data_IF_854982002297
#
_entry.id   IF_854982002297
#
_cell.length_a   1.000
_cell.length_b   1.000
_cell.length_c   1.000
_cell.angle_alpha   90.00
_cell.angle_beta   90.00
_cell.angle_gamma   90.00
#
_symmetry.space_group_name_H-M   'P 1'
#
loop_
_entity.id
_entity.type
_entity.pdbx_description
1 polymer ?
#
# COMPACT_ATOMS: atom_id res chain seq x y z
N UNK A 1 -22.65 1.62 11.38
CA UNK A 1 -21.62 0.93 11.94
C UNK A 1 -20.77 1.60 12.43
N UNK A 2 -20.23 1.89 13.80
CA UNK A 2 -19.47 2.22 14.12
C UNK A 2 -18.14 1.31 14.31
N UNK A 3 -16.80 1.98 13.78
CA UNK A 3 -15.74 0.97 14.29
C UNK A 3 -15.14 0.97 15.69
N UNK A 4 -15.63 0.05 16.36
CA UNK A 4 -15.04 -0.28 17.63
C UNK A 4 -13.57 -0.93 17.68
N UNK A 5 -12.82 -0.06 17.22
CA UNK A 5 -11.11 -0.20 17.78
C UNK A 5 -11.21 -0.45 19.00
N UNK A 6 -11.18 -1.82 19.28
CA UNK A 6 -10.47 -2.26 20.64
C UNK A 6 -9.00 -1.82 20.77
N UNK A 7 -9.11 -0.54 21.18
CA UNK A 7 -7.48 0.19 21.34
C UNK A 7 -7.25 0.45 23.19
N UNK A 8 -7.21 -0.59 23.48
CA UNK A 8 -6.87 -1.52 25.11
C UNK A 8 -5.07 -1.09 25.10
N UNK A 9 -4.54 0.16 25.24
CA UNK A 9 -2.99 0.09 25.62
C UNK A 9 -3.13 -0.29 26.73
N UNK A 10 -2.81 -1.56 27.03
CA UNK A 10 -2.01 -1.89 28.25
C UNK A 10 -0.28 -1.52 28.00
N UNK A 11 0.46 -1.28 29.21
CA UNK A 11 1.48 -0.74 29.04
C UNK A 11 2.68 -2.24 29.27
N UNK A 12 3.46 -2.27 27.96
CA UNK A 12 4.26 -3.40 28.33
C UNK A 12 5.38 -3.07 28.78
N UNK A 13 4.97 -4.36 30.39
CA UNK A 13 6.08 -4.29 31.30
C UNK A 13 6.73 -4.99 31.63
N UNK A 14 6.97 -6.19 30.26
CA UNK A 14 8.39 -7.08 30.33
C UNK A 14 8.29 -7.21 29.27
N UNK A 15 9.13 -7.95 28.47
CA UNK A 15 9.45 -8.30 27.04
C UNK A 15 9.11 -10.33 27.03
N UNK A 16 8.24 -10.85 28.17
CA UNK A 16 7.52 -11.90 27.78
C UNK A 16 6.42 -11.41 27.54
N UNK A 17 5.74 -10.29 27.92
CA UNK A 17 4.02 -9.99 27.80
C UNK A 17 3.86 -9.08 26.26
N UNK A 18 5.66 -8.75 25.93
CA UNK A 18 5.54 -8.32 24.26
C UNK A 18 5.79 -8.94 23.49
N UNK A 19 6.07 -9.96 23.18
CA UNK A 19 6.56 -11.68 23.00
C UNK A 19 5.14 -11.82 22.76
N UNK A 20 4.25 -12.18 24.08
CA UNK A 20 3.01 -12.95 23.95
C UNK A 20 1.49 -12.36 23.32
N UNK A 21 1.85 -10.75 23.29
CA UNK A 21 1.33 -9.53 22.28
C UNK A 21 1.60 -9.96 21.03
N UNK A 22 2.64 -9.78 20.56
CA UNK A 22 3.54 -9.69 19.58
C UNK A 22 2.31 -11.51 18.81
N UNK A 23 2.95 -12.18 19.82
CA UNK A 23 2.25 -13.92 19.18
C UNK A 23 1.08 -13.95 18.96
N UNK A 24 0.08 -13.20 20.20
CA UNK A 24 -1.14 -13.19 19.76
C UNK A 24 -1.82 -12.28 17.84
N UNK A 25 -1.00 -11.43 18.02
CA UNK A 25 -1.17 -10.96 16.60
C UNK A 25 -0.69 -11.49 15.38
N UNK A 26 0.55 -11.92 15.75
CA UNK A 26 0.79 -12.75 14.62
C UNK A 26 0.60 -14.29 14.37
N UNK A 27 -0.28 -14.76 15.35
CA UNK A 27 -1.17 -16.63 15.18
C UNK A 27 -2.68 -16.12 14.97
N UNK A 28 -2.99 -14.61 14.73
CA UNK A 28 -4.66 -14.24 14.52
C UNK A 28 -4.32 -14.58 12.73
N UNK A 29 -4.88 -15.78 12.46
CA UNK A 29 -4.71 -16.03 11.41
C UNK A 29 -6.32 -15.55 10.63
N UNK A 30 -5.74 -14.83 9.74
CA UNK A 30 -6.46 -13.70 8.89
C UNK A 30 -7.59 -14.93 7.84
N UNK A 31 -8.97 -14.22 7.97
CA UNK A 31 -9.66 -15.18 7.43
C UNK A 31 -9.84 -14.52 5.77
N UNK A 32 -9.30 -15.79 4.74
CA UNK A 32 -9.23 -15.41 3.50
C UNK A 32 -10.43 -14.53 2.75
N UNK A 33 -10.23 -14.04 2.17
CA UNK A 33 -11.88 -13.36 1.22
C UNK A 33 -13.03 -14.56 0.75
N UNK A 34 -13.90 -14.55 1.03
CA UNK A 34 -14.71 -15.80 0.60
C UNK A 34 -15.44 -15.64 -0.69
N UNK A 35 -15.63 -16.24 -1.63
CA UNK A 35 -15.86 -16.54 -3.15
C UNK A 35 -17.48 -15.74 -2.95
N UNK A 36 -17.55 -14.63 -4.51
CA UNK A 36 -18.63 -13.67 -4.35
C UNK A 36 -19.70 -14.74 -4.25
N UNK A 37 -19.91 -15.87 -4.92
CA UNK A 37 -21.03 -16.67 -4.37
C UNK A 37 -21.26 -16.69 -3.27
N UNK A 38 -20.60 -17.35 -2.18
CA UNK A 38 -20.61 -17.01 -0.66
C UNK A 38 -20.98 -15.81 -0.08
N UNK A 39 -20.28 -14.44 -0.53
CA UNK A 39 -20.63 -13.15 -0.16
C UNK A 39 -22.38 -12.58 -0.40
N UNK A 40 -22.73 -13.17 -1.65
CA UNK A 40 -24.21 -13.20 -2.24
C UNK A 40 -25.08 -13.89 -1.33
N UNK A 41 -24.53 -15.37 -0.91
CA UNK A 41 -25.46 -16.25 -0.41
C UNK A 41 -25.49 -15.64 1.07
N UNK A 42 -24.34 -15.08 1.95
CA UNK A 42 -24.57 -14.43 3.00
C UNK A 42 -25.34 -13.25 3.52
N UNK A 43 -25.42 -12.49 2.40
CA UNK A 43 -26.28 -11.14 2.09
C UNK A 43 -27.90 -11.32 1.77
N UNK A 44 -28.20 -12.50 1.16
CA UNK A 44 -29.39 -13.04 0.80
C UNK A 44 -30.70 -12.74 1.64
N UNK A 45 -30.66 -13.35 3.04
CA UNK A 45 -30.97 -13.44 3.86
C UNK A 45 -31.60 -12.27 4.66
N UNK A 46 -30.67 -11.26 4.20
CA UNK A 46 -30.74 -9.41 4.53
C UNK A 46 -31.36 -8.39 3.55
N UNK A 47 -31.61 -9.18 2.37
CA UNK A 47 -32.66 -8.63 1.13
C UNK A 47 -33.37 -8.00 1.58
N UNK A 48 -34.12 -6.58 1.43
CA UNK A 48 -35.30 -6.14 1.70
C UNK A 48 -36.66 -6.28 0.12
N UNK A 49 -37.91 -6.97 0.76
CA UNK A 49 -38.88 -7.39 -0.23
C UNK A 49 -39.02 -5.77 -0.84
N UNK A 50 -39.33 -4.48 -0.70
CA UNK A 50 -39.68 -3.69 -1.25
C UNK A 50 -38.52 -3.02 -2.44
N UNK A 51 -37.44 -3.67 -2.41
CA UNK A 51 -36.47 -3.16 -3.61
C UNK A 51 -35.27 -4.22 -2.91
N UNK A 52 -35.78 -5.61 -3.86
CA UNK A 52 -34.26 -6.47 -3.46
C UNK A 52 -33.32 -6.17 -4.58
N UNK A 53 -33.21 -5.60 -5.39
CA UNK A 53 -32.46 -5.46 -6.36
C UNK A 53 -31.40 -4.75 -5.93
N UNK A 54 -31.77 -3.15 -5.41
CA UNK A 54 -30.98 -2.48 -4.88
C UNK A 54 -30.32 -2.56 -3.42
N UNK A 55 -31.44 -3.44 -2.92
CA UNK A 55 -30.72 -3.84 -1.46
C UNK A 55 -29.98 -4.62 -1.44
N UNK A 56 -29.77 -6.18 -2.15
CA UNK A 56 -28.85 -6.92 -2.64
C UNK A 56 -27.77 -6.15 -3.01
N UNK A 57 -27.81 -5.18 -4.29
CA UNK A 57 -26.68 -4.41 -4.68
C UNK A 57 -25.82 -3.63 -3.71
N UNK A 58 -26.43 -3.24 -3.01
CA UNK A 58 -25.89 -2.42 -1.59
C UNK A 58 -24.93 -3.35 -0.36
N UNK A 59 -25.83 -4.24 -0.32
CA UNK A 59 -25.09 -4.96 0.98
C UNK A 59 -24.18 -5.81 0.30
N UNK A 60 -24.19 -6.59 -0.61
CA UNK A 60 -23.09 -7.04 -1.61
C UNK A 60 -21.96 -6.18 -1.67
N UNK A 61 -22.17 -4.76 -2.07
CA UNK A 61 -20.65 -3.87 -2.15
C UNK A 61 -20.57 -3.11 -0.62
N UNK A 62 -21.31 -3.63 0.18
CA UNK A 62 -20.82 -2.88 1.64
C UNK A 62 -19.97 -4.44 1.89
N UNK A 63 -20.42 -5.75 1.75
CA UNK A 63 -20.05 -6.93 2.29
C UNK A 63 -18.21 -7.11 1.71
N UNK A 64 -18.43 -6.68 0.30
CA UNK A 64 -16.88 -7.00 -0.19
C UNK A 64 -16.06 -5.58 -0.48
N UNK A 65 -16.45 -4.74 0.37
CA UNK A 65 -15.75 -3.72 0.88
C UNK A 65 -15.10 -4.17 2.61
N UNK A 66 -15.74 -5.10 2.98
CA UNK A 66 -14.88 -5.65 4.37
C UNK A 66 -13.78 -6.78 4.16
N UNK A 67 -14.44 -7.25 3.35
CA UNK A 67 -13.26 -8.56 2.52
C UNK A 67 -12.24 -7.85 1.97
N UNK A 68 -11.47 -8.36 2.46
CA UNK A 68 -9.93 -7.69 1.87
C UNK A 68 -9.05 -9.10 1.84
N UNK A 69 -8.34 -9.26 0.76
CA UNK A 69 -7.54 -9.97 0.35
C UNK A 69 -6.22 -9.28 0.89
N UNK A 70 -5.62 -8.68 1.43
CA UNK A 70 -4.90 -8.40 2.33
C UNK A 70 -4.84 -8.20 3.77
N UNK A 71 -4.05 -8.09 4.48
CA UNK A 71 -4.16 -7.98 6.18
C UNK A 71 -4.18 -6.94 6.35
N UNK A 72 -5.21 -6.53 7.73
CA UNK A 72 -5.11 -5.26 7.98
C UNK A 72 -3.77 -4.68 8.32
N UNK A 73 -2.78 -5.67 8.93
CA UNK A 73 -1.61 -5.05 9.30
C UNK A 73 -0.57 -5.03 7.92
N UNK A 74 -0.40 -5.43 6.70
CA UNK A 74 -0.12 -5.24 5.51
C UNK A 74 -0.78 -3.67 4.75
N UNK A 75 -2.36 -3.65 4.89
CA UNK A 75 -2.73 -2.40 4.60
C UNK A 75 -2.51 -0.86 5.12
N UNK A 76 -2.11 -1.20 6.72
CA UNK A 76 -1.59 -0.25 7.17
C UNK A 76 -0.06 0.12 6.75
N UNK A 77 0.90 -1.17 7.12
CA UNK A 77 2.46 -0.95 6.74
C UNK A 77 2.59 -0.34 5.31
N UNK A 78 1.57 -0.34 4.20
CA UNK A 78 1.35 0.01 2.31
C UNK A 78 1.29 1.25 2.74
N UNK A 79 0.18 2.15 3.76
CA UNK A 79 -1.23 3.16 3.86
C UNK A 79 0.40 3.84 4.19
N UNK A 80 1.52 3.81 5.57
CA UNK A 80 2.54 4.86 6.32
C UNK A 80 3.43 4.47 5.34
N UNK A 81 3.82 3.54 4.49
CA UNK A 81 5.18 3.24 3.40
C UNK A 81 6.19 2.55 4.29
N UNK A 82 5.81 1.63 5.04
CA UNK A 82 6.66 1.11 6.13
C UNK A 82 6.84 -0.36 4.68
N UNK A 83 8.47 -0.39 5.06
CA UNK A 83 8.68 -1.71 4.30
C UNK A 83 8.19 -3.03 5.04
N UNK A 84 7.10 -4.28 4.24
CA UNK A 84 7.00 -5.37 4.70
C UNK A 84 8.39 -6.14 4.49
N UNK A 85 8.30 -6.82 5.57
CA UNK A 85 9.09 -8.30 5.31
C UNK A 85 9.25 -9.54 4.25
N UNK A 86 7.75 -9.18 4.11
CA UNK A 86 7.26 -10.07 3.01
C UNK A 86 5.91 -9.56 2.81
N UNK A 87 5.75 -9.80 1.44
CA UNK A 87 4.66 -9.09 0.46
C UNK A 87 4.34 -9.87 -0.72
N UNK A 88 3.18 -10.38 -1.04
CA UNK A 88 2.75 -10.74 -2.05
C UNK A 88 2.88 -10.19 -3.55
N UNK A 89 3.40 -8.91 -3.29
CA UNK A 89 3.59 -8.31 -4.21
C UNK A 89 4.46 -7.46 -3.77
N UNK A 90 5.16 -6.49 -4.71
CA UNK A 90 6.04 -4.98 -3.98
C UNK A 90 5.05 -4.04 -4.85
N UNK A 91 5.29 -2.81 -3.64
CA UNK A 91 4.35 -1.35 -4.00
C UNK A 91 5.24 -0.61 -4.37
N UNK A 92 5.34 0.24 -5.30
CA UNK A 92 6.43 1.46 -5.97
C UNK A 92 5.57 2.70 -5.89
N UNK A 93 5.72 3.55 -4.80
CA UNK A 93 5.15 4.83 -4.40
C UNK A 93 6.24 5.89 -5.70
N UNK A 94 5.32 6.03 -7.06
CA UNK A 94 5.77 6.97 -7.69
C UNK A 94 4.93 8.48 -7.49
N UNK A 95 6.33 9.44 -7.56
CA UNK A 95 5.06 11.48 -7.05
C UNK A 95 5.36 11.43 -8.37
N UNK A 96 4.07 12.16 -8.80
CA UNK A 96 3.56 13.12 -9.50
C UNK A 96 3.17 14.50 -9.60
N UNK A 97 3.94 14.81 -8.53
CA UNK A 97 3.61 16.01 -8.48
C UNK A 97 4.49 17.08 -9.29
N UNK A 98 5.07 18.39 -9.31
CA UNK A 98 5.22 18.85 -10.42
C UNK A 98 6.85 18.37 -9.63
N UNK A 99 8.00 19.21 -10.69
CA UNK A 99 9.39 18.97 -10.13
C UNK A 99 9.88 19.73 -9.11
N UNK A 100 9.11 20.94 -8.80
CA UNK A 100 9.31 22.32 -7.84
C UNK A 100 9.06 21.56 -6.23
N UNK A 101 7.46 20.62 -6.70
CA UNK A 101 6.68 20.85 -5.09
C UNK A 101 7.26 18.97 -4.98
N UNK A 102 8.14 18.12 -5.77
CA UNK A 102 8.59 16.67 -5.14
C UNK A 102 9.27 16.98 -4.10
N UNK A 103 9.56 16.39 -2.69
CA UNK A 103 10.27 15.95 -1.75
C UNK A 103 11.85 16.97 -2.12
N UNK A 104 11.35 18.26 -1.13
CA UNK A 104 13.24 18.83 -1.12
C UNK A 104 13.84 17.71 -0.03
N UNK A 105 15.33 17.95 -0.73
CA UNK A 105 16.09 17.60 0.37
C UNK A 105 15.96 18.14 1.48
N UNK A 106 15.44 17.45 2.69
CA UNK A 106 15.25 17.62 3.98
C UNK A 106 16.79 17.42 4.67
N UNK A 107 17.26 18.54 4.81
CA UNK A 107 18.37 18.04 5.98
C UNK A 107 18.25 18.15 6.96
N UNK A 108 17.91 16.79 7.71
CA UNK A 108 17.23 16.58 9.21
C UNK A 108 18.84 17.02 10.02
N UNK A 109 18.64 17.60 11.05
CA UNK A 109 19.57 17.79 12.22
C UNK A 109 20.04 16.93 12.44
N UNK A 110 21.12 16.31 12.40
CA UNK A 110 21.83 14.93 13.44
C UNK A 110 21.64 15.27 14.80
N UNK A 111 21.69 14.34 15.65
CA UNK A 111 21.59 14.87 17.19
C UNK A 111 23.12 15.23 17.62
N UNK A 112 23.77 14.73 17.05
CA UNK A 112 25.62 15.05 17.10
C UNK A 112 26.27 16.01 16.28
N UNK A 113 24.95 17.01 15.99
CA UNK A 113 25.66 18.38 15.25
C UNK A 113 26.45 17.96 13.89
N UNK A 114 26.48 17.04 13.01
CA UNK A 114 26.76 16.53 12.17
C UNK A 114 25.21 16.71 11.03
N UNK A 115 24.88 17.48 10.49
CA UNK A 115 24.38 17.57 9.53
C UNK A 115 24.52 16.42 7.82
N UNK A 116 23.63 15.42 8.67
CA UNK A 116 23.31 14.15 7.77
C UNK A 116 22.47 14.48 6.48
N UNK A 117 23.04 14.59 5.36
CA UNK A 117 22.17 15.31 4.60
C UNK A 117 21.76 13.80 3.65
N UNK A 118 20.53 13.65 4.26
CA UNK A 118 20.55 12.33 3.51
C UNK A 118 19.55 12.21 2.23
N UNK A 119 20.85 12.18 0.99
CA UNK A 119 20.14 12.31 -0.34
C UNK A 119 18.81 11.58 -0.74
N UNK A 120 18.10 12.65 -0.92
CA UNK A 120 16.97 11.36 -1.50
C UNK A 120 17.30 10.28 -2.58
N UNK A 121 16.50 9.53 -2.29
CA UNK A 121 17.19 8.49 -3.35
C UNK A 121 16.79 8.55 -4.43
N UNK A 122 17.08 9.07 -5.93
CA UNK A 122 16.80 9.43 -7.08
C UNK A 122 15.39 9.27 -7.56
N UNK A 123 14.56 9.54 -7.81
CA UNK A 123 12.83 9.55 -8.20
C UNK A 123 13.09 8.20 -9.33
N UNK A 124 11.50 8.01 -9.01
CA UNK A 124 11.30 6.39 -10.31
C UNK A 124 11.73 7.38 -11.17
N UNK A 125 10.68 8.71 -11.72
CA UNK A 125 10.72 8.87 -12.80
C UNK A 125 12.20 9.54 -13.34
N UNK A 126 13.14 10.35 -12.43
CA UNK A 126 14.17 10.66 -13.16
C UNK A 126 14.83 9.60 -13.56
N UNK A 127 14.73 8.04 -12.71
CA UNK A 127 15.44 6.80 -13.26
C UNK A 127 14.79 6.33 -14.60
N UNK A 128 13.67 6.95 -15.03
CA UNK A 128 12.75 5.88 -16.58
C UNK A 128 13.78 7.86 -17.48
N UNK A 129 13.50 8.92 -17.08
CA UNK A 129 13.99 9.27 -17.73
C UNK A 129 15.71 9.22 -18.59
N UNK A 130 16.62 8.92 -17.71
CA UNK A 130 17.71 8.54 -17.76
C UNK A 130 18.19 7.24 -18.29
N UNK A 131 17.27 6.32 -18.67
CA UNK A 131 16.64 4.80 -18.87
C UNK A 131 17.93 4.78 -20.18
N UNK A 132 18.68 3.63 -20.24
CA UNK A 132 19.25 3.64 -21.71
C UNK A 132 19.00 3.20 -22.79
N UNK A 133 18.87 3.61 -24.16
CA UNK A 133 18.15 3.39 -25.21
C UNK A 133 17.34 1.64 -25.56
N UNK A 134 18.14 0.56 -25.13
CA UNK A 134 17.43 -0.71 -24.94
C UNK A 134 15.90 -0.52 -24.72
N UNK A 135 15.52 0.82 -23.92
CA UNK A 135 14.72 0.87 -23.21
C UNK A 135 13.47 2.01 -23.49
N UNK A 136 14.17 2.20 -24.72
CA UNK A 136 13.69 4.08 -25.31
C UNK A 136 11.60 3.30 -25.46
N UNK A 137 11.19 2.40 -25.83
CA UNK A 137 10.38 1.91 -26.74
C UNK A 137 9.25 1.56 -25.16
N UNK A 138 9.81 1.16 -23.85
CA UNK A 138 8.90 0.75 -22.90
C UNK A 138 8.79 2.33 -22.16
N UNK A 139 7.30 2.10 -21.70
CA UNK A 139 6.22 3.16 -21.21
C UNK A 139 7.32 3.27 -19.81
N UNK A 140 6.61 3.63 -19.35
CA UNK A 140 7.17 4.40 -17.77
C UNK A 140 6.52 3.40 -16.57
N UNK A 141 5.34 2.96 -16.80
CA UNK A 141 4.74 2.17 -16.65
C UNK A 141 4.93 0.78 -16.66
N UNK A 142 5.19 0.16 -17.73
CA UNK A 142 5.92 -1.11 -18.12
C UNK A 142 7.34 -1.26 -17.43
N UNK A 143 8.13 0.11 -17.46
CA UNK A 143 9.31 0.12 -16.67
C UNK A 143 9.68 -0.01 -14.86
N UNK A 144 8.57 0.79 -14.37
CA UNK A 144 8.28 0.84 -13.20
C UNK A 144 7.72 -0.87 -12.22
N UNK A 145 7.03 -1.73 -13.72
CA UNK A 145 6.25 -2.78 -12.91
C UNK A 145 6.93 -3.68 -13.40
N UNK A 146 7.94 -3.73 -14.30
CA UNK A 146 8.55 -5.40 -14.81
C UNK A 146 10.00 -5.27 -15.10
N UNK A 147 10.78 -4.00 -14.46
CA UNK A 147 12.53 -3.77 -14.23
C UNK A 147 12.59 -3.29 -13.08
N UNK A 148 13.98 -3.81 -12.27
CA UNK A 148 14.39 -3.55 -11.26
C UNK A 148 15.40 -2.51 -11.39
N UNK A 149 14.51 -1.32 -10.88
CA UNK A 149 15.29 0.26 -10.14
C UNK A 149 15.60 0.00 -9.67
N UNK A 150 15.70 -0.81 -8.52
CA UNK A 150 16.61 -0.81 -7.37
C UNK A 150 18.51 -0.69 -7.83
N UNK A 151 18.52 -1.32 -8.79
CA UNK A 151 19.93 -1.54 -9.72
C UNK A 151 20.07 -0.36 -10.88
N UNK A 152 21.11 0.13 -10.56
CA UNK A 152 21.82 1.10 -12.02
C UNK A 152 21.58 0.89 -12.68
N UNK A 153 21.59 -0.47 -13.32
CA UNK A 153 21.32 -1.45 -14.53
C UNK A 153 19.98 -1.60 -14.38
N UNK A 154 18.82 -1.38 -15.14
CA UNK A 154 17.80 -1.76 -14.43
C UNK A 154 17.05 -3.05 -15.68
N UNK A 155 17.54 -4.35 -14.69
CA UNK A 155 16.81 -5.85 -15.73
C UNK A 155 15.89 -5.66 -15.44
N UNK A 156 15.30 -6.83 -16.51
CA UNK A 156 13.57 -7.25 -16.90
C UNK A 156 13.64 -8.35 -15.29
N UNK A 157 12.50 -8.38 -14.98
CA UNK A 157 12.00 -8.93 -14.07
C UNK A 157 11.84 -10.47 -14.52
N UNK A 158 11.77 -11.47 -13.99
CA UNK A 158 11.36 -12.56 -14.30
C UNK A 158 9.85 -12.91 -15.01
N UNK A 159 9.56 -13.85 -15.57
CA UNK A 159 8.16 -13.42 -16.05
C UNK A 159 7.20 -14.18 -15.26
N UNK A 160 7.55 -14.79 -14.42
CA UNK A 160 7.12 -15.67 -13.00
C UNK A 160 6.45 -14.72 -11.84
N UNK A 161 7.47 -13.93 -11.64
CA UNK A 161 7.54 -12.32 -10.71
C UNK A 161 6.37 -11.58 -10.78
N UNK A 162 4.95 -11.69 -10.06
CA UNK A 162 3.89 -10.93 -10.46
C UNK A 162 4.46 -9.40 -10.39
N UNK A 163 3.73 -8.85 -11.88
CA UNK A 163 3.91 -7.01 -11.88
C UNK A 163 3.86 -6.54 -10.28
N UNK A 164 4.80 -5.76 -10.44
CA UNK A 164 4.96 -4.47 -9.28
C UNK A 164 3.21 -3.69 -9.66
N UNK A 165 2.85 -3.22 -8.11
CA UNK A 165 2.26 -2.29 -8.05
C UNK A 165 2.45 -0.99 -7.65
N UNK A 166 1.82 0.06 -8.75
CA UNK A 166 2.34 1.67 -8.52
C UNK A 166 1.35 2.49 -7.94
N UNK A 167 1.63 3.12 -6.53
CA UNK A 167 1.19 4.02 -5.88
C UNK A 167 1.07 5.50 -6.39
N UNK A 168 0.28 6.16 -6.95
CA UNK A 168 0.46 7.59 -7.00
C UNK A 168 0.18 8.18 -5.98
N UNK A 169 0.74 9.23 -6.32
CA UNK A 169 0.92 10.69 -5.22
C UNK A 169 1.17 12.00 -5.67
N UNK A 170 0.57 12.97 -5.69
CA UNK A 170 -0.47 13.21 -4.75
C UNK A 170 -1.74 11.87 -4.90
N UNK A 171 -2.89 11.24 -4.23
CA UNK A 171 -3.57 10.57 -4.15
C UNK A 171 -5.20 11.58 -4.51
N UNK A 172 -5.01 12.77 -4.64
CA UNK A 172 -6.73 13.77 -4.66
C UNK A 172 -5.76 14.81 -6.20
N UNK A 173 -6.42 15.49 -6.76
CA UNK A 173 -6.30 17.05 -7.27
C UNK A 173 -5.54 17.91 -5.98
N UNK A 174 -4.08 18.17 -5.73
CA UNK A 174 -4.38 19.44 -5.61
C UNK A 174 -5.47 20.98 -5.38
N UNK A 175 -5.92 20.96 -4.69
CA UNK A 175 -6.96 21.46 -4.69
C UNK A 175 -6.56 23.19 -5.11
N UNK A 176 -7.22 23.20 -6.36
CA UNK A 176 -6.86 25.22 -6.82
C UNK A 176 -6.81 26.17 -6.30
N UNK A 177 -7.57 26.29 -5.14
CA UNK A 177 -7.85 27.12 -4.35
C UNK A 177 -7.00 27.05 -2.80
N UNK A 178 -6.09 25.76 -2.70
CA UNK A 178 -5.51 26.20 -1.38
C UNK A 178 -3.87 25.69 -1.46
N UNK A 179 -3.18 27.11 -0.85
CA UNK A 179 -1.75 26.79 -1.36
C UNK A 179 -0.89 26.00 -0.25
#
# INVERSE_FOLDING_TARGET
MAWRANMDITPCTSVRVALDYIAKYCMKAEVPTASYTDIVKSVLPHVSDSRPVVSLAAKNLNKLLVERDWGSQEVAFLLVDLALVEGSRVVLTLDCRAEQDRDAVVDVPGTDGVRQSTRPRRSLYVKYLERDEEYEATTLFTFLTRHNTNRPQPQRLADWVPDRILRYVPRYHSDPEHP
#
